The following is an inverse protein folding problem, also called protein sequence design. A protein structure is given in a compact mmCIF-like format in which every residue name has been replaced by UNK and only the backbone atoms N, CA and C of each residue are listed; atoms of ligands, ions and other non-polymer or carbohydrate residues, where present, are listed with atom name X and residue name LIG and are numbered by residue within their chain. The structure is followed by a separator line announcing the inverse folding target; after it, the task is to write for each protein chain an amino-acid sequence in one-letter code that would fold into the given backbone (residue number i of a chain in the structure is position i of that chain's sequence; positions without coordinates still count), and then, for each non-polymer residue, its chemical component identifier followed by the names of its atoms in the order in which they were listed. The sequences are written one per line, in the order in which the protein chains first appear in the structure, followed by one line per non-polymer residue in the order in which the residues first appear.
data_IF_361446991869
#
_entry.id   IF_361446991869
#
_cell.length_a   1.000
_cell.length_b   1.000
_cell.length_c   1.000
_cell.angle_alpha   90.00
_cell.angle_beta   90.00
_cell.angle_gamma   90.00
#
_symmetry.space_group_name_H-M   'P 1'
#
loop_
_entity.id
_entity.type
_entity.pdbx_description
1 polymer ?
#
# COMPACT_ATOMS: atom_id res chain seq x y z
N UNK A 1 -6.29 -21.94 5.25
CA UNK A 1 -5.17 -23.16 5.57
C UNK A 1 -5.53 -23.74 7.23
N UNK A 2 -5.39 -23.16 8.51
CA UNK A 2 -5.38 -24.09 9.02
C UNK A 2 -6.67 -25.24 9.24
N UNK A 3 -8.03 -24.47 8.68
CA UNK A 3 -9.25 -25.54 8.41
C UNK A 3 -8.50 -26.53 7.45
N UNK A 4 -8.28 -26.52 6.41
CA UNK A 4 -7.53 -27.72 5.31
C UNK A 4 -7.20 -28.75 6.39
N UNK A 5 -5.85 -28.04 7.04
CA UNK A 5 -5.33 -29.13 7.73
C UNK A 5 -5.78 -29.81 8.31
N UNK A 6 -7.05 -29.76 9.22
CA UNK A 6 -7.97 -30.26 9.92
C UNK A 6 -8.75 -30.98 9.49
N UNK A 7 -9.19 -30.78 8.22
CA UNK A 7 -10.02 -31.59 6.99
C UNK A 7 -9.19 -32.70 6.45
N UNK A 8 -7.82 -32.17 6.33
CA UNK A 8 -6.43 -33.30 5.76
C UNK A 8 -6.53 -34.37 6.82
N UNK A 9 -6.66 -34.23 7.94
CA UNK A 9 -6.32 -34.84 9.14
C UNK A 9 -8.20 -35.95 9.32
N UNK A 10 -8.93 -35.47 9.02
CA UNK A 10 -10.12 -35.76 9.09
C UNK A 10 -10.33 -37.02 7.82
N UNK A 11 -9.87 -36.98 6.60
CA UNK A 11 -9.85 -38.20 6.10
C UNK A 11 -9.68 -39.44 6.54
N UNK A 12 -9.98 -40.15 5.84
CA UNK A 12 -9.32 -42.04 5.89
C UNK A 12 -8.04 -42.55 5.73
N UNK A 13 -7.80 -41.29 4.74
CA UNK A 13 -5.86 -41.52 4.24
C UNK A 13 -5.61 -40.23 4.01
N UNK A 14 -4.99 -39.72 5.39
CA UNK A 14 -4.70 -38.19 5.51
C UNK A 14 -3.41 -37.77 4.34
N UNK A 15 -3.17 -37.00 3.79
CA UNK A 15 -2.11 -36.65 3.16
C UNK A 15 -1.01 -36.41 4.28
N UNK A 16 0.17 -37.28 3.83
CA UNK A 16 1.24 -36.60 4.74
C UNK A 16 2.23 -35.89 3.83
N UNK A 17 3.36 -35.17 4.52
CA UNK A 17 4.37 -34.66 3.64
C UNK A 17 3.53 -32.97 2.81
N UNK A 18 2.80 -33.07 3.26
CA UNK A 18 2.29 -31.95 2.32
C UNK A 18 2.69 -30.43 2.35
N UNK A 19 2.58 -29.22 1.58
CA UNK A 19 2.64 -27.97 1.99
C UNK A 19 1.38 -27.44 1.70
N UNK A 20 1.60 -26.30 2.24
CA UNK A 20 -0.12 -25.31 1.86
C UNK A 20 -0.01 -23.91 1.68
N UNK A 21 -0.89 -23.32 0.69
CA UNK A 21 -0.50 -21.98 0.07
C UNK A 21 0.71 -21.99 -0.66
N UNK A 22 1.02 -23.05 -1.46
CA UNK A 22 2.08 -22.84 -2.42
C UNK A 22 1.50 -23.38 -4.06
N UNK A 23 1.48 -23.25 -4.89
CA UNK A 23 1.12 -23.37 -5.97
C UNK A 23 1.62 -24.87 -6.32
N UNK A 24 1.70 -25.44 -5.96
CA UNK A 24 2.53 -26.84 -6.25
C UNK A 24 1.70 -27.49 -7.48
N UNK A 25 2.47 -27.38 -8.67
CA UNK A 25 1.93 -27.66 -9.98
C UNK A 25 2.91 -28.41 -10.33
N UNK A 26 3.70 -29.26 -9.90
CA UNK A 26 4.50 -30.21 -10.45
C UNK A 26 4.65 -31.59 -9.38
N UNK A 27 5.08 -31.46 -8.10
CA UNK A 27 4.87 -32.56 -7.35
C UNK A 27 3.36 -32.47 -6.58
N UNK A 28 2.18 -31.91 -6.79
CA UNK A 28 1.04 -31.73 -5.88
C UNK A 28 1.13 -31.75 -4.55
N UNK A 29 1.62 -31.91 -3.64
CA UNK A 29 2.02 -31.54 -2.43
C UNK A 29 1.05 -30.62 -1.81
N UNK A 30 0.99 -30.10 -2.33
CA UNK A 30 0.10 -29.02 -1.53
C UNK A 30 -1.52 -29.36 -1.36
N UNK A 31 -1.70 -29.06 0.11
CA UNK A 31 -3.38 -29.34 0.06
C UNK A 31 -4.09 -27.87 -0.77
N UNK A 32 -5.22 -28.14 -1.19
CA UNK A 32 -5.80 -27.87 -1.63
C UNK A 32 -7.18 -26.95 -0.13
N UNK A 33 -7.44 -25.68 -0.35
CA UNK A 33 -7.62 -24.63 0.61
C UNK A 33 -8.92 -23.91 -0.31
N UNK A 34 -9.60 -23.31 0.46
CA UNK A 34 -10.62 -22.29 0.12
C UNK A 34 -10.64 -21.29 1.10
N UNK A 35 -10.31 -20.19 0.71
CA UNK A 35 -10.18 -18.60 1.63
C UNK A 35 -11.55 -18.50 2.10
N UNK A 36 -11.49 -18.24 3.28
CA UNK A 36 -12.93 -17.91 4.04
C UNK A 36 -12.45 -16.51 4.58
N UNK A 37 -13.46 -15.68 4.73
CA UNK A 37 -13.55 -14.39 5.29
C UNK A 37 -13.79 -14.82 6.73
N UNK A 38 -13.34 -14.62 8.24
CA UNK A 38 -13.44 -14.57 9.40
C UNK A 38 -14.02 -13.70 9.52
N UNK A 39 -15.62 -13.42 10.30
CA UNK A 39 -16.07 -12.39 10.68
C UNK A 39 -15.21 -11.73 11.79
N UNK A 40 -15.21 -10.45 12.25
CA UNK A 40 -14.13 -10.02 13.02
C UNK A 40 -15.52 -8.53 13.62
N UNK A 41 -16.33 -8.44 13.75
CA UNK A 41 -17.15 -8.09 14.43
C UNK A 41 -16.88 -6.45 15.04
N UNK A 42 -16.86 -4.97 14.97
CA UNK A 42 -16.44 -3.68 15.75
C UNK A 42 -15.04 -4.18 15.21
N UNK A 43 -14.22 -4.88 14.26
CA UNK A 43 -12.85 -4.55 14.05
C UNK A 43 -12.92 -4.10 12.45
N UNK A 44 -11.55 -3.02 12.59
CA UNK A 44 -11.62 -2.32 11.65
C UNK A 44 -9.88 -2.65 11.12
N UNK A 45 -10.19 -3.22 9.55
CA UNK A 45 -8.83 -3.97 9.19
C UNK A 45 -8.24 -2.84 7.94
N UNK A 46 -7.18 -2.13 8.48
CA UNK A 46 -6.36 -1.16 7.25
C UNK A 46 -5.12 -1.85 6.43
N UNK A 47 -4.80 -1.26 5.27
CA UNK A 47 -3.66 -1.39 4.87
C UNK A 47 -3.18 -0.08 4.52
N UNK A 48 -1.93 0.25 4.36
CA UNK A 48 -1.43 1.04 3.99
C UNK A 48 -0.14 1.71 2.97
N UNK A 49 -0.23 1.57 1.75
CA UNK A 49 1.01 1.68 0.90
C UNK A 49 1.80 3.11 0.82
N UNK A 50 3.19 3.15 1.43
CA UNK A 50 3.70 4.08 1.59
C UNK A 50 5.20 3.74 1.07
N UNK A 51 6.46 4.89 0.43
CA UNK A 51 7.51 5.19 0.07
C UNK A 51 8.25 5.15 1.12
N UNK A 52 9.55 4.25 1.36
CA UNK A 52 10.57 4.16 2.55
C UNK A 52 10.81 5.64 2.24
N UNK A 53 11.12 6.18 3.64
CA UNK A 53 11.74 7.41 4.12
C UNK A 53 10.41 8.74 3.84
N UNK A 54 9.13 8.58 3.42
CA UNK A 54 8.15 9.40 3.31
C UNK A 54 7.83 9.37 4.59
N UNK A 55 8.23 9.15 5.40
CA UNK A 55 7.31 9.27 6.98
C UNK A 55 5.92 7.86 7.47
N UNK A 56 5.48 7.48 6.33
CA UNK A 56 4.05 7.03 6.79
C UNK A 56 4.39 5.65 7.61
N UNK A 57 5.17 5.42 7.69
CA UNK A 57 5.36 3.96 8.95
C UNK A 57 5.72 5.18 10.37
N UNK A 58 5.70 6.34 10.41
CA UNK A 58 5.98 6.72 12.00
C UNK A 58 5.13 7.69 11.38
N UNK A 59 3.54 8.20 10.98
CA UNK A 59 3.00 8.31 11.35
C UNK A 59 1.34 7.49 11.60
N UNK A 60 1.89 6.29 11.04
CA UNK A 60 0.88 4.95 11.27
C UNK A 60 1.18 4.76 13.02
N UNK A 61 2.39 4.33 13.72
CA UNK A 61 2.69 4.19 14.63
C UNK A 61 2.15 5.34 15.85
N UNK A 62 2.20 6.87 15.25
CA UNK A 62 1.53 7.84 16.27
C UNK A 62 -0.24 7.36 16.03
N UNK A 63 -0.73 7.30 14.91
CA UNK A 63 -2.15 6.83 14.51
C UNK A 63 -2.35 5.51 15.69
N UNK A 64 -1.34 4.41 15.85
CA UNK A 64 -1.87 3.61 16.34
C UNK A 64 -1.85 3.61 17.72
N UNK A 65 -1.16 4.49 18.36
CA UNK A 65 -0.64 5.06 19.96
C UNK A 65 -1.75 5.95 20.06
N UNK A 66 -2.27 6.74 19.24
CA UNK A 66 -3.43 7.66 19.70
C UNK A 66 -4.91 6.75 19.25
N UNK A 67 -5.35 5.91 18.57
CA UNK A 67 -6.40 5.13 18.99
C UNK A 67 -6.09 4.12 19.91
N UNK A 68 -4.79 3.66 20.65
CA UNK A 68 -5.09 2.59 21.99
C UNK A 68 -5.02 3.10 22.92
N UNK A 69 -4.00 4.59 22.97
CA UNK A 69 -4.00 4.70 24.83
C UNK A 69 -4.86 5.88 24.63
N UNK A 70 -5.28 6.66 23.69
CA UNK A 70 -6.35 7.57 23.82
C UNK A 70 -7.57 7.44 23.36
N UNK A 71 -7.86 6.33 22.66
CA UNK A 71 -8.66 5.91 22.00
C UNK A 71 -9.84 4.98 22.94
N UNK A 72 -8.69 4.27 23.51
CA UNK A 72 -9.10 2.69 24.67
C UNK A 72 -9.62 2.30 23.87
N UNK A 73 -9.03 1.76 22.74
CA UNK A 73 -9.38 0.48 21.73
C UNK A 73 -8.41 -0.39 21.52
N UNK A 74 -8.85 -1.60 21.64
CA UNK A 74 -7.66 -2.55 21.39
C UNK A 74 -6.79 -2.33 19.38
N UNK A 75 -5.29 -2.35 19.36
CA UNK A 75 -4.71 -1.93 18.52
C UNK A 75 -3.28 -3.21 18.18
N UNK A 76 -2.97 -3.17 17.04
CA UNK A 76 -2.46 -4.16 16.50
C UNK A 76 -1.72 -3.07 14.88
N UNK A 77 -0.27 -3.50 14.71
CA UNK A 77 0.28 -2.73 13.80
C UNK A 77 1.34 -3.92 13.20
N UNK A 78 1.48 -4.46 12.25
CA UNK A 78 2.93 -4.53 11.24
C UNK A 78 2.96 -4.21 10.10
N UNK A 79 4.64 -3.62 10.53
CA UNK A 79 5.14 -2.96 9.03
C UNK A 79 5.78 -4.01 8.34
N UNK A 80 5.52 -4.24 6.45
CA UNK A 80 6.44 -4.82 5.79
C UNK A 80 7.55 -3.50 5.10
N UNK A 81 8.65 -4.47 4.85
CA UNK A 81 9.40 -3.47 4.42
C UNK A 81 9.83 -3.71 2.86
N UNK A 82 10.59 -3.31 2.19
CA UNK A 82 11.28 -3.73 1.05
C UNK A 82 12.44 -4.10 1.41
N UNK A 83 13.37 -4.82 0.70
CA UNK A 83 15.11 -4.87 1.17
C UNK A 83 15.88 -3.57 0.53
N UNK A 84 15.12 -2.64 -0.28
CA UNK A 84 15.64 -1.40 -0.55
C UNK A 84 15.58 -0.32 0.38
N UNK A 85 16.54 0.17 1.39
CA UNK A 85 16.00 1.16 2.54
C UNK A 85 15.94 2.37 2.01
N UNK A 86 16.21 3.15 1.40
CA UNK A 86 15.28 4.57 1.00
C UNK A 86 14.72 4.03 -0.38
N UNK A 87 13.30 4.87 -0.78
CA UNK A 87 12.72 5.07 -1.85
C UNK A 87 12.08 3.31 -1.86
N UNK A 88 12.24 1.91 -1.20
CA UNK A 88 11.66 0.92 -1.02
C UNK A 88 10.50 1.18 -0.70
N UNK A 89 9.15 0.26 -1.08
CA UNK A 89 8.00 -0.07 -0.52
C UNK A 89 7.73 -0.19 0.86
N UNK A 90 6.36 0.45 1.68
CA UNK A 90 6.23 -0.05 2.88
C UNK A 90 5.17 -0.13 2.92
N UNK A 91 5.08 -1.40 3.55
CA UNK A 91 3.22 -1.40 4.07
C UNK A 91 2.58 -1.81 5.63
N UNK A 92 1.70 -0.85 5.59
CA UNK A 92 1.51 -0.90 6.85
C UNK A 92 0.07 -1.97 7.09
N UNK A 93 0.06 -2.62 7.84
CA UNK A 93 -1.00 -3.53 7.94
C UNK A 93 -1.50 -3.25 9.56
N UNK A 94 -2.51 -2.70 9.63
CA UNK A 94 -3.40 -1.94 11.42
C UNK A 94 -4.91 -2.62 11.03
N UNK A 95 -4.65 -2.93 12.49
CA UNK A 95 -6.43 -3.61 12.89
C UNK A 95 -6.82 -2.43 14.51
N UNK A 96 -7.89 -2.64 14.52
CA UNK A 96 -8.34 -2.06 15.70
C UNK A 96 -9.58 -1.92 15.81
N UNK A 97 -9.99 -2.26 17.55
CA UNK A 97 -11.18 -2.85 17.48
C UNK A 97 -11.45 -2.58 19.35
N UNK A 98 -13.06 -2.76 19.65
CA UNK A 98 -13.16 -2.79 21.04
C UNK A 98 -13.29 -4.32 21.57
N UNK A 99 -12.41 -5.15 20.99
CA UNK A 99 -12.10 -6.59 21.47
C UNK A 99 -10.51 -6.98 20.92
N UNK A 100 -10.24 -7.67 22.06
CA UNK A 100 -8.68 -8.31 21.69
C UNK A 100 -8.73 -8.71 20.18
N UNK A 101 -7.69 -8.50 19.55
CA UNK A 101 -7.47 -8.51 18.30
C UNK A 101 -6.61 -9.89 18.21
N UNK A 102 -7.07 -11.14 18.00
CA UNK A 102 -6.09 -12.26 17.58
C UNK A 102 -5.59 -12.83 16.46
N UNK A 103 -5.85 -12.18 15.46
CA UNK A 103 -5.03 -11.90 14.33
C UNK A 103 -4.05 -12.18 14.12
N UNK A 104 -3.37 -13.19 13.67
CA UNK A 104 -1.33 -13.19 13.77
C UNK A 104 -1.66 -12.74 12.42
N UNK A 105 -1.77 -12.95 11.30
CA UNK A 105 -1.83 -12.83 9.83
C UNK A 105 -1.74 -11.42 8.96
N UNK A 106 -0.90 -11.02 8.30
CA UNK A 106 -0.94 -9.67 7.53
C UNK A 106 -2.96 -9.24 7.24
N UNK A 107 -3.20 -8.11 6.91
CA UNK A 107 -4.51 -7.71 6.24
C UNK A 107 -4.95 -7.69 4.97
N UNK A 108 -5.24 -9.15 4.45
CA UNK A 108 -5.65 -9.41 3.15
C UNK A 108 -7.32 -8.87 2.78
N UNK A 109 -8.02 -8.39 3.75
CA UNK A 109 -9.18 -7.66 3.67
C UNK A 109 -9.38 -6.65 4.41
N UNK A 110 -9.45 -5.72 4.03
CA UNK A 110 -9.09 -4.27 4.27
C UNK A 110 -10.32 -3.31 4.25
N UNK A 111 -11.16 -2.95 4.79
CA UNK A 111 -11.94 -1.76 5.25
C UNK A 111 -11.67 -0.33 4.97
N UNK A 112 -10.34 -0.56 4.74
CA UNK A 112 -9.89 1.17 4.24
C UNK A 112 -8.25 1.00 3.39
N UNK A 113 -7.85 1.50 2.66
CA UNK A 113 -6.99 1.23 1.55
C UNK A 113 -6.18 2.71 1.48
N UNK A 114 -5.58 2.97 2.09
CA UNK A 114 -4.82 4.51 1.50
C UNK A 114 -3.31 3.86 0.47
N UNK A 115 -3.27 5.04 -0.07
CA UNK A 115 -2.32 4.97 -1.28
C UNK A 115 -1.05 6.12 -1.36
N UNK A 116 0.03 6.39 -0.68
CA UNK A 116 1.20 7.64 -0.49
C UNK A 116 2.10 7.94 -1.94
N UNK A 117 2.06 6.78 -2.58
CA UNK A 117 2.93 7.78 -3.36
C UNK A 117 2.07 6.84 -4.69
N UNK A 118 2.19 8.36 -5.94
CA UNK A 118 0.65 7.94 -6.68
C UNK A 118 1.19 7.24 -8.29
N UNK A 119 2.49 6.72 -8.03
CA UNK A 119 2.78 5.90 -8.90
C UNK A 119 2.53 4.31 -8.49
N UNK A 120 2.47 4.38 -7.43
CA UNK A 120 2.31 2.65 -7.11
C UNK A 120 0.85 2.02 -7.43
N UNK A 121 -0.48 3.11 -7.68
CA UNK A 121 -1.31 2.69 -8.75
C UNK A 121 -0.94 1.56 -10.08
N UNK A 122 0.39 2.35 -10.85
CA UNK A 122 1.01 1.27 -11.52
C UNK A 122 1.36 0.40 -11.30
N UNK A 123 2.22 0.28 -10.46
CA UNK A 123 2.93 -0.68 -10.21
C UNK A 123 2.55 -1.92 -9.54
N UNK A 124 1.68 -2.26 -8.53
CA UNK A 124 1.12 -2.72 -7.64
C UNK A 124 -0.11 -3.28 -8.04
N UNK A 125 -1.10 -4.25 -6.88
CA UNK A 125 -2.04 -4.55 -6.76
C UNK A 125 -2.95 -3.63 -5.52
N UNK A 126 -2.55 -2.45 -5.82
CA UNK A 126 -3.26 -1.67 -4.77
C UNK A 126 -4.72 -1.83 -3.93
N UNK A 127 -5.56 -2.81 -4.98
CA UNK A 127 -6.93 -2.56 -4.78
C UNK A 127 -7.27 -4.38 -4.25
N UNK A 128 -6.55 -4.72 -4.16
CA UNK A 128 -6.72 -6.47 -4.42
C UNK A 128 -7.15 -6.43 -2.98
N UNK A 129 -6.94 -6.30 -1.82
CA UNK A 129 -7.06 -6.57 -0.42
C UNK A 129 -8.65 -5.52 -0.23
N UNK A 130 -8.94 -4.68 -0.83
CA UNK A 130 -9.83 -3.90 -0.02
C UNK A 130 -11.35 -4.20 -0.31
N UNK A 131 -12.42 -4.21 0.74
CA UNK A 131 -13.24 -4.94 0.97
C UNK A 131 -14.64 -4.31 -0.39
N UNK A 132 -15.39 -5.18 -0.17
CA UNK A 132 -16.89 -4.35 -0.98
C UNK A 132 -17.10 -3.28 -0.22
N UNK A 133 -17.63 -2.33 -0.39
CA UNK A 133 -17.84 -0.87 0.29
C UNK A 133 -16.84 -0.35 1.10
N UNK A 134 -15.69 -0.92 1.03
CA UNK A 134 -14.35 -0.27 1.22
C UNK A 134 -14.16 1.46 1.23
N UNK A 135 -13.18 1.91 2.11
CA UNK A 135 -12.57 3.54 1.75
C UNK A 135 -11.41 3.48 1.17
N UNK A 136 -11.10 3.69 -0.18
CA UNK A 136 -9.46 3.60 -0.87
C UNK A 136 -9.34 5.47 -0.70
N UNK A 137 -8.55 5.71 -0.63
CA UNK A 137 -7.65 7.01 -0.29
C UNK A 137 -6.86 6.64 -1.25
N UNK A 138 -6.20 8.26 -1.89
CA UNK A 138 -5.06 8.23 -2.42
C UNK A 138 -4.66 9.42 -2.56
N UNK A 139 -3.25 9.37 -2.00
CA UNK A 139 -2.78 10.96 -2.30
C UNK A 139 -1.96 10.71 -3.54
N UNK A 140 -2.51 12.02 -4.75
CA UNK A 140 -2.49 12.15 -6.17
C UNK A 140 -2.25 13.75 -5.87
N UNK A 141 -1.12 14.39 -7.30
CA UNK A 141 -1.28 15.71 -7.80
C UNK A 141 -3.02 16.22 -8.74
N UNK A 142 -3.44 14.64 -9.16
CA UNK A 142 -4.27 14.53 -10.34
C UNK A 142 -5.74 15.27 -9.74
N UNK A 143 -6.41 15.70 -10.17
CA UNK A 143 -8.08 16.56 -10.29
C UNK A 143 -8.78 15.01 -10.24
N UNK A 144 -10.50 15.00 -10.33
CA UNK A 144 -11.27 14.07 -10.44
C UNK A 144 -11.33 13.54 -11.81
N UNK A 145 -11.23 14.64 -13.23
CA UNK A 145 -11.18 14.73 -14.25
C UNK A 145 -10.09 13.91 -15.07
N UNK A 146 -8.77 13.93 -13.93
CA UNK A 146 -7.45 13.46 -14.62
C UNK A 146 -7.53 12.31 -14.03
N UNK A 147 -8.35 11.58 -13.24
CA UNK A 147 -8.16 10.30 -12.84
C UNK A 147 -8.22 9.00 -14.03
N UNK A 148 -9.17 9.36 -14.72
CA UNK A 148 -9.30 8.53 -16.19
C UNK A 148 -8.76 8.15 -16.89
N UNK A 149 -7.57 9.07 -16.89
CA UNK A 149 -5.72 8.92 -17.79
C UNK A 149 -5.23 8.08 -16.79
N UNK A 150 -5.14 8.47 -15.32
CA UNK A 150 -3.73 8.13 -14.57
C UNK A 150 -4.07 6.45 -14.13
N UNK A 151 -5.20 6.00 -14.20
CA UNK A 151 -5.84 5.20 -13.14
C UNK A 151 -5.76 3.49 -13.92
N UNK A 152 -4.92 2.71 -13.80
CA UNK A 152 -5.22 1.63 -14.36
C UNK A 152 -6.22 0.67 -14.79
N UNK A 153 -6.67 0.51 -15.51
CA UNK A 153 -7.88 -0.03 -15.91
C UNK A 153 -8.96 -1.33 -14.59
N UNK A 154 -7.13 -1.79 -14.46
CA UNK A 154 -7.62 -3.22 -13.45
C UNK A 154 -8.29 -2.32 -12.32
N UNK A 155 -7.51 -1.02 -11.47
CA UNK A 155 -7.97 -0.38 -10.33
C UNK A 155 -9.28 0.45 -10.63
N UNK A 156 -9.93 0.56 -11.92
CA UNK A 156 -11.08 1.20 -12.26
C UNK A 156 -12.06 0.41 -12.07
N UNK A 157 -11.98 -1.25 -12.47
CA UNK A 157 -12.73 -2.03 -12.11
C UNK A 157 -12.98 -2.54 -10.90
N UNK A 158 -11.89 -2.74 -10.33
CA UNK A 158 -11.69 -3.03 -8.93
C UNK A 158 -12.80 -2.06 -8.03
N UNK A 159 -12.52 -0.88 -7.89
CA UNK A 159 -13.03 0.41 -7.38
C UNK A 159 -14.69 0.58 -7.55
N UNK A 160 -15.09 0.10 -8.74
CA UNK A 160 -16.20 -0.11 -9.33
C UNK A 160 -17.32 -1.29 -8.94
N UNK A 161 -16.23 -2.40 -8.57
CA UNK A 161 -17.13 -3.61 -8.70
C UNK A 161 -17.49 -3.66 -7.37
N UNK A 162 -16.25 -2.95 -6.37
CA UNK A 162 -16.15 -3.43 -4.96
C UNK A 162 -17.05 -2.06 -4.14
N UNK A 163 -17.77 -1.34 -5.41
CA UNK A 163 -18.65 -0.08 -4.65
C UNK A 163 -17.76 0.79 -3.71
N UNK A 164 -15.97 0.92 -3.76
CA UNK A 164 -15.32 1.41 -3.34
C UNK A 164 -15.88 2.87 -3.01
N UNK A 165 -15.74 3.31 -1.65
CA UNK A 165 -15.68 4.81 -1.47
C UNK A 165 -14.19 5.59 -1.58
N UNK A 166 -14.29 6.30 -2.73
CA UNK A 166 -13.02 6.52 -3.41
C UNK A 166 -13.14 7.98 -2.75
N UNK A 167 -11.58 8.32 -2.34
CA UNK A 167 -10.89 9.44 -2.24
C UNK A 167 -10.01 9.48 -2.56
N UNK A 168 -9.79 11.23 -2.93
CA UNK A 168 -8.29 11.52 -3.84
C UNK A 168 -7.73 12.79 -2.47
N UNK A 169 -6.46 12.77 -2.48
CA UNK A 169 -6.09 14.11 -1.73
C UNK A 169 -4.64 14.36 -2.49
N UNK A 170 -4.40 15.79 -2.62
CA UNK A 170 -2.68 16.56 -2.79
C UNK A 170 -2.09 16.87 -1.56
N UNK A 171 -1.60 15.70 -0.60
CA UNK A 171 -0.95 16.49 0.06
C UNK A 171 0.41 17.06 0.24
N UNK A 172 1.19 16.96 -1.32
CA UNK A 172 2.12 17.54 -1.36
C UNK A 172 1.97 19.16 -1.89
N UNK A 173 0.89 19.00 -2.12
CA UNK A 173 0.58 20.84 -2.74
C UNK A 173 -0.16 21.43 -1.26
N UNK A 174 -0.64 20.97 -0.70
CA UNK A 174 -1.05 21.22 0.88
C UNK A 174 0.20 21.46 1.87
N UNK A 175 1.13 20.18 1.96
CA UNK A 175 2.32 20.74 2.94
C UNK A 175 3.12 22.08 2.04
N UNK A 176 3.47 22.06 0.76
CA UNK A 176 4.15 23.39 -0.07
C UNK A 176 3.37 24.69 -0.04
N UNK A 177 2.22 24.30 0.18
CA UNK A 177 1.53 26.20 0.77
C UNK A 177 1.56 26.36 2.12
N UNK A 178 1.74 25.22 2.93
CA UNK A 178 2.14 26.20 4.33
C UNK A 178 3.42 26.45 4.59
N UNK A 179 4.38 25.58 3.83
CA UNK A 179 5.96 25.79 4.15
C UNK A 179 6.18 24.35 4.43
N UNK A 180 5.57 23.76 4.50
CA UNK A 180 6.21 21.95 5.31
C UNK A 180 6.74 21.34 4.28
N UNK A 181 7.21 21.94 3.28
CA UNK A 181 8.14 21.60 1.99
C UNK A 181 7.11 20.07 1.17
N UNK A 182 8.04 18.84 1.30
CA UNK A 182 7.17 17.21 1.49
C UNK A 182 6.71 16.49 2.36
N UNK A 183 6.54 17.40 3.09
CA UNK A 183 6.49 16.76 4.70
C UNK A 183 4.69 16.51 4.47
N UNK A 184 3.86 15.33 4.16
CA UNK A 184 3.12 15.20 4.02
C UNK A 184 1.83 14.29 5.53
N UNK A 185 2.79 13.83 6.12
CA UNK A 185 2.78 12.79 7.06
C UNK A 185 1.39 13.24 8.03
N UNK A 186 1.20 14.55 8.72
CA UNK A 186 0.40 15.05 9.75
C UNK A 186 -1.30 15.27 8.76
N UNK A 187 -0.67 15.78 7.25
CA UNK A 187 -1.77 15.66 6.47
C UNK A 187 -2.60 14.39 6.19
N UNK A 188 -1.84 13.59 5.93
CA UNK A 188 -2.10 11.56 5.83
C UNK A 188 -2.70 11.16 6.82
N UNK A 189 -2.61 11.51 8.10
CA UNK A 189 -2.53 11.05 9.27
C UNK A 189 -4.03 11.72 9.63
N UNK A 190 -4.63 13.13 9.23
CA UNK A 190 -5.63 14.06 9.55
C UNK A 190 -6.91 13.02 8.68
N UNK A 191 -6.46 13.22 7.45
CA UNK A 191 -7.16 12.28 6.38
C UNK A 191 -7.57 11.12 6.64
N UNK A 192 -6.96 9.92 7.26
CA UNK A 192 -6.77 8.70 7.97
C UNK A 192 -7.89 8.84 9.29
N UNK A 193 -7.85 9.45 10.18
CA UNK A 193 -8.68 9.87 10.82
C UNK A 193 -10.17 10.27 10.75
N UNK A 194 -10.63 11.01 9.29
CA UNK A 194 -11.40 11.69 8.79
C UNK A 194 -11.97 11.05 8.15
N UNK A 195 -11.60 10.16 7.74
CA UNK A 195 -12.78 9.00 6.78
C UNK A 195 -12.84 7.31 7.54
N UNK A 196 -11.91 7.19 8.53
CA UNK A 196 -11.82 6.11 9.16
C UNK A 196 -13.08 6.19 10.34
N UNK A 197 -12.92 7.76 10.90
CA UNK A 197 -13.55 7.64 12.13
C UNK A 197 -13.23 6.74 13.70
N UNK A 198 -12.84 6.14 13.39
CA UNK A 198 -12.27 4.80 14.48
C UNK A 198 -11.95 5.37 16.15
N UNK A 199 -11.58 6.56 16.20
CA UNK A 199 -12.24 7.13 17.55
C UNK A 199 -12.55 8.52 17.04
N UNK A 200 -13.75 9.67 18.33
CA UNK A 200 -13.95 10.86 18.20
C UNK A 200 -12.65 11.62 17.30
N UNK A 201 -13.04 12.88 16.54
CA UNK A 201 -12.30 13.74 15.47
C UNK A 201 -11.38 14.37 16.76
N UNK A 202 -12.26 15.34 17.69
CA UNK A 202 -11.87 15.64 18.54
C UNK A 202 -10.44 15.10 19.70
N UNK A 203 -10.78 13.99 20.22
CA UNK A 203 -9.58 13.50 20.70
C UNK A 203 -8.34 12.75 19.56
N UNK A 204 -8.79 12.62 18.64
CA UNK A 204 -7.79 12.73 17.49
C UNK A 204 -6.88 14.00 17.08
N UNK A 205 -7.51 14.76 16.63
CA UNK A 205 -7.27 16.26 16.82
C UNK A 205 -6.07 16.52 18.10
N UNK A 206 -7.15 16.74 19.23
CA UNK A 206 -5.74 16.99 20.29
C UNK A 206 -4.79 16.53 20.63
N UNK A 207 -5.00 14.88 20.57
CA UNK A 207 -3.46 14.51 20.48
C UNK A 207 -2.36 14.57 19.47
N UNK A 208 -2.89 14.45 17.82
CA UNK A 208 -1.60 15.07 17.18
C UNK A 208 -1.25 16.29 17.19
N UNK A 209 -2.11 17.05 17.94
CA UNK A 209 -1.49 18.31 17.92
C UNK A 209 -0.46 18.48 19.31
N UNK A 210 -0.82 17.86 20.10
CA UNK A 210 0.16 17.17 21.52
C UNK A 210 1.30 16.78 21.00
N UNK A 211 1.21 15.54 20.00
CA UNK A 211 2.59 14.63 19.64
C UNK A 211 3.19 15.68 18.85
N UNK A 212 2.73 16.90 17.87
CA UNK A 212 3.58 17.85 17.25
C UNK A 212 3.99 18.73 18.05
N UNK A 213 3.39 19.32 19.41
CA UNK A 213 4.13 20.24 20.50
C UNK A 213 5.49 19.29 20.94
N UNK A 214 5.18 17.88 21.38
CA UNK A 214 6.52 17.55 21.99
C UNK A 214 7.42 16.88 20.81
N UNK A 215 7.27 16.98 19.49
CA UNK A 215 8.40 16.48 18.76
C UNK A 215 8.84 17.54 18.39
N UNK A 216 8.35 18.85 18.24
CA UNK A 216 8.82 19.90 17.36
C UNK A 216 9.41 21.01 18.19
N UNK A 217 8.65 21.21 19.54
CA UNK A 217 8.69 22.54 19.99
C UNK A 217 10.47 22.65 20.50
N UNK A 218 10.86 21.91 21.30
CA UNK A 218 12.57 22.13 21.57
C UNK A 218 12.90 22.04 20.58
N UNK A 219 12.95 21.58 19.39
CA UNK A 219 13.70 21.21 18.23
C UNK A 219 13.81 22.07 17.76
N UNK A 220 12.37 22.64 17.40
CA UNK A 220 12.36 23.76 16.01
C UNK A 220 11.10 25.09 16.15
N UNK A 221 10.58 25.22 17.53
CA UNK A 221 10.10 26.29 18.04
C UNK A 221 8.93 26.39 17.34
N UNK A 222 7.73 27.47 18.36
CA UNK A 222 6.55 27.37 18.26
C UNK A 222 6.28 27.43 16.28
N UNK A 223 6.67 28.41 15.61
CA UNK A 223 5.85 28.38 14.78
C UNK A 223 6.15 26.63 13.82
N UNK A 224 7.25 25.96 14.02
CA UNK A 224 7.18 24.43 13.17
C UNK A 224 5.87 23.62 13.83
N UNK A 225 5.83 23.67 15.23
CA UNK A 225 4.52 23.31 15.91
C UNK A 225 3.27 23.95 15.22
N UNK A 226 2.99 25.11 14.71
CA UNK A 226 1.98 25.86 14.11
C UNK A 226 1.91 25.23 12.84
N UNK A 227 2.48 24.92 12.12
CA UNK A 227 2.20 24.53 10.71
C UNK A 227 1.80 23.55 10.45
N UNK A 228 2.66 22.22 11.92
CA UNK A 228 2.23 20.70 11.87
C UNK A 228 0.93 21.02 12.18
N UNK A 229 0.40 21.34 13.05
CA UNK A 229 -1.16 21.58 13.65
C UNK A 229 -2.02 21.95 12.15
N UNK A 230 -1.80 23.06 11.73
CA UNK A 230 -2.61 23.36 10.37
C UNK A 230 -2.77 22.36 9.71
N UNK A 231 -1.31 21.72 9.23
CA UNK A 231 -1.29 20.03 8.19
C UNK A 231 -2.51 19.40 9.06
N UNK A 232 -2.58 18.75 10.47
CA UNK A 232 -3.61 17.87 10.59
C UNK A 232 -5.06 18.92 10.06
N UNK A 233 -5.48 19.64 10.57
CA UNK A 233 -6.37 20.42 10.20
C UNK A 233 -6.76 20.73 8.84
N UNK A 234 -6.00 20.73 7.93
CA UNK A 234 -6.28 20.46 6.45
C UNK A 234 -5.99 19.05 5.99
N UNK A 235 -5.57 18.10 6.44
CA UNK A 235 -5.35 16.81 6.30
C UNK A 235 -7.26 15.70 6.87
N UNK A 236 -7.96 16.88 7.48
CA UNK A 236 -9.40 16.61 8.22
C UNK A 236 -10.30 17.26 6.81
N UNK A 237 -10.17 17.91 6.58
CA UNK A 237 -11.18 18.69 5.36
C UNK A 237 -10.97 18.63 3.97
N UNK A 238 -9.30 18.11 3.49
CA UNK A 238 -8.77 18.38 2.00
C UNK A 238 -9.06 17.17 1.59
N UNK A 239 -10.18 15.75 1.55
CA UNK A 239 -10.12 15.04 0.60
C UNK A 239 -11.21 15.18 -0.03
N UNK A 240 -11.09 14.64 -1.11
CA UNK A 240 -12.16 14.91 -2.08
C UNK A 240 -12.81 13.74 -2.36
N UNK A 241 -14.32 13.63 -2.22
CA UNK A 241 -14.77 12.01 -2.93
C UNK A 241 -14.52 12.34 -4.28
N UNK A 242 -14.66 11.05 -4.95
CA UNK A 242 -14.63 10.87 -6.10
C UNK A 242 -15.90 9.75 -6.50
N UNK A 243 -16.60 10.43 -7.21
CA UNK A 243 -18.02 9.10 -7.70
C UNK A 243 -17.06 8.87 -8.94
N UNK A 244 -17.41 7.45 -8.86
CA UNK A 244 -17.08 6.17 -9.42
C UNK A 244 -17.70 5.82 -10.57
N UNK A 245 -17.65 6.16 -11.40
CA UNK A 245 -18.40 6.03 -13.19
C UNK A 245 -18.73 5.16 -13.62
N UNK A 246 -20.17 4.28 -14.06
CA UNK A 246 -20.37 2.99 -13.97
C UNK A 246 -19.61 2.42 -14.85
N UNK A 247 -18.87 3.06 -16.19
CA UNK A 247 -18.23 2.52 -17.29
C UNK A 247 -16.75 2.14 -16.46
N UNK A 248 -15.95 2.16 -15.52
CA UNK A 248 -15.02 1.72 -14.87
C UNK A 248 -15.29 0.01 -14.80
N UNK A 249 -16.58 -0.11 -14.26
CA UNK A 249 -16.59 -1.49 -14.18
C UNK A 249 -16.31 -2.60 -15.53
N UNK A 250 -16.47 -1.81 -16.63
CA UNK A 250 -15.97 -2.44 -17.72
C UNK A 250 -14.56 -2.14 -18.20
N UNK A 251 -13.74 -1.27 -17.50
CA UNK A 251 -12.26 -0.72 -18.01
C UNK A 251 -11.68 -1.63 -18.78
N UNK A 252 -11.27 -1.58 -19.92
CA UNK A 252 -9.97 -2.58 -20.80
C UNK A 252 -9.16 -2.31 -20.64
N UNK A 253 -8.04 -3.10 -20.22
CA UNK A 253 -6.68 -3.28 -20.08
C UNK A 253 -5.82 -2.81 -21.39
N UNK A 254 -4.77 -1.44 -21.80
CA UNK A 254 -4.05 -1.38 -22.33
C UNK A 254 -3.25 -2.17 -22.43
N UNK A 255 -2.20 -2.25 -23.82
CA UNK A 255 -1.36 -2.97 -23.55
C UNK A 255 -0.31 -2.04 -23.24
N UNK A 256 0.79 -3.10 -22.14
CA UNK A 256 1.85 -2.38 -21.65
C UNK A 256 3.00 -2.63 -22.75
N UNK A 257 3.88 -2.00 -22.78
CA UNK A 257 5.05 -2.42 -23.72
C UNK A 257 5.98 -2.75 -22.55
N UNK A 258 5.94 -3.83 -23.32
CA UNK A 258 7.59 -4.70 -22.49
C UNK A 258 9.09 -3.97 -22.67
N UNK A 259 9.37 -4.15 -21.98
CA UNK A 259 11.14 -3.48 -22.12
C UNK A 259 11.35 -4.27 -23.08
N UNK A 260 12.82 -3.60 -23.65
CA UNK A 260 13.15 -4.00 -25.12
C UNK A 260 14.60 -4.83 -24.18
N UNK A 261 14.26 -6.19 -24.97
CA UNK A 261 15.36 -7.01 -24.32
C UNK A 261 15.16 -7.48 -23.09
N UNK A 262 13.96 -7.88 -22.59
CA UNK A 262 13.65 -8.80 -21.60
C UNK A 262 13.77 -10.09 -22.18
N UNK A 263 14.52 -10.93 -21.04
CA UNK A 263 14.49 -12.47 -21.15
C UNK A 263 13.27 -12.76 -20.83
N UNK A 264 12.44 -14.24 -21.20
CA UNK A 264 11.71 -14.92 -20.93
C UNK A 264 11.54 -14.99 -19.18
N UNK A 265 13.18 -15.10 -18.25
CA UNK A 265 12.73 -15.33 -16.99
C UNK A 265 12.52 -14.27 -16.06
N UNK A 266 13.24 -13.10 -16.46
CA UNK A 266 12.69 -11.65 -16.27
C UNK A 266 11.17 -11.36 -16.43
N UNK A 267 10.92 -11.70 -17.43
CA UNK A 267 9.06 -11.32 -17.71
C UNK A 267 8.32 -12.23 -16.49
N UNK A 268 8.54 -13.68 -16.48
CA UNK A 268 7.75 -14.54 -15.99
C UNK A 268 8.10 -15.06 -14.35
N UNK A 269 9.27 -14.29 -14.08
CA UNK A 269 9.85 -14.25 -12.39
C UNK A 269 9.84 -13.05 -12.06
N UNK A 270 10.81 -12.42 -12.57
CA UNK A 270 11.32 -11.20 -12.04
C UNK A 270 10.54 -10.74 -11.90
N UNK A 271 9.62 -9.79 -12.76
CA UNK A 271 8.49 -8.80 -12.85
C UNK A 271 7.62 -9.52 -11.84
N UNK A 272 6.69 -10.08 -12.07
CA UNK A 272 5.97 -10.81 -10.98
C UNK A 272 6.60 -10.28 -9.50
N UNK A 273 7.57 -11.01 -9.21
CA UNK A 273 8.12 -10.95 -7.78
C UNK A 273 8.25 -9.28 -7.53
N UNK A 274 8.51 -8.50 -8.19
CA UNK A 274 9.01 -6.88 -8.27
C UNK A 274 7.70 -6.07 -8.23
N UNK A 275 6.32 -6.91 -8.39
CA UNK A 275 5.06 -6.42 -8.52
C UNK A 275 4.55 -7.13 -7.20
N UNK A 276 5.36 -7.82 -6.63
CA UNK A 276 4.48 -8.45 -5.03
C UNK A 276 3.53 -9.41 -5.35
N UNK A 277 3.87 -10.23 -6.78
CA UNK A 277 2.76 -11.12 -6.78
C UNK A 277 3.60 -12.66 -7.15
N UNK A 278 4.67 -12.75 -5.72
CA UNK A 278 5.34 -13.89 -6.43
C UNK A 278 4.88 -15.68 -5.83
N UNK A 279 3.90 -15.17 -5.03
CA UNK A 279 2.72 -16.40 -4.32
C UNK A 279 1.96 -16.60 -5.34
N UNK A 280 1.41 -15.91 -6.56
CA UNK A 280 1.11 -16.58 -7.40
C UNK A 280 1.30 -17.28 -8.15
N UNK A 281 2.78 -17.30 -8.57
CA UNK A 281 3.63 -18.21 -9.07
C UNK A 281 3.55 -19.59 -8.97
N UNK A 282 3.20 -20.72 -9.78
CA UNK A 282 3.32 -21.64 -10.16
C UNK A 282 4.52 -22.52 -9.48
N UNK A 283 4.76 -23.95 -9.25
CA UNK A 283 6.47 -24.52 -8.63
C UNK A 283 7.06 -24.45 -10.19
N UNK A 284 6.62 -24.86 -11.13
CA UNK A 284 6.60 -24.92 -12.75
C UNK A 284 7.37 -24.02 -13.22
N UNK A 285 7.25 -22.76 -13.20
CA UNK A 285 7.68 -21.90 -13.49
C UNK A 285 8.83 -21.29 -12.97
N UNK A 286 9.46 -21.81 -11.36
CA UNK A 286 10.48 -22.05 -10.97
C UNK A 286 11.67 -23.15 -11.52
N UNK A 287 11.17 -24.55 -11.79
CA UNK A 287 11.67 -25.76 -12.39
C UNK A 287 12.00 -25.06 -13.84
N UNK A 288 10.99 -24.65 -14.76
CA UNK A 288 11.30 -24.06 -16.51
C UNK A 288 12.38 -23.36 -16.13
N UNK A 289 12.62 -22.91 -15.39
CA UNK A 289 13.94 -21.75 -15.08
C UNK A 289 15.23 -22.21 -14.53
N UNK A 290 15.24 -23.87 -13.72
CA UNK A 290 16.10 -24.20 -13.24
C UNK A 290 16.72 -23.07 -11.90
N UNK A 291 15.82 -22.91 -11.04
CA UNK A 291 16.40 -21.46 -9.83
C UNK A 291 15.60 -22.64 -8.79
N UNK A 292 15.42 -23.62 -8.67
CA UNK A 292 14.32 -24.30 -7.34
C UNK A 292 15.61 -23.99 -6.56
N UNK A 293 17.25 -24.33 -6.50
CA UNK A 293 18.20 -24.60 -5.67
C UNK A 293 18.96 -22.44 -5.14
N UNK A 294 18.08 -21.50 -5.99
CA UNK A 294 18.02 -20.55 -5.72
C UNK A 294 18.91 -19.68 -6.10
N UNK A 295 19.79 -20.29 -7.68
CA UNK A 295 20.27 -19.77 -8.43
C UNK A 295 19.70 -18.52 -9.36
N UNK A 296 20.12 -17.51 -10.26
CA UNK A 296 19.56 -16.42 -10.41
C UNK A 296 20.28 -15.80 -11.64
N UNK A 297 19.71 -15.68 -12.75
CA UNK A 297 20.42 -15.06 -13.93
C UNK A 297 21.36 -13.50 -13.45
N UNK A 298 22.41 -13.39 -14.28
CA UNK A 298 22.81 -12.10 -13.48
C UNK A 298 22.40 -11.24 -14.38
N UNK A 299 22.58 -9.45 -14.07
CA UNK A 299 22.03 -8.15 -15.04
C UNK A 299 20.79 -8.32 -14.40
N UNK A 300 20.02 -8.78 -13.63
CA UNK A 300 18.16 -8.67 -13.55
C UNK A 300 17.75 -7.40 -12.95
N UNK A 301 18.84 -7.07 -12.16
CA UNK A 301 18.67 -5.86 -11.75
C UNK A 301 18.63 -4.12 -12.09
N UNK A 302 18.81 -4.65 -13.30
CA UNK A 302 18.58 -3.27 -14.20
C UNK A 302 17.01 -3.14 -14.54
N UNK A 303 16.22 -4.09 -14.15
CA UNK A 303 14.61 -4.37 -14.36
C UNK A 303 14.30 -4.09 -13.18
N UNK A 304 14.96 -3.88 -11.95
CA UNK A 304 14.50 -3.41 -10.52
C UNK A 304 14.75 -1.85 -10.17
N UNK A 305 13.63 -1.35 -11.37
CA UNK A 305 13.21 -0.05 -11.41
C UNK A 305 12.28 0.62 -10.41
N UNK A 306 13.01 1.49 -9.31
CA UNK A 306 11.61 2.02 -8.00
C UNK A 306 10.67 2.70 -8.27
N UNK A 307 10.83 3.54 -10.17
CA UNK A 307 9.85 3.96 -10.39
C UNK A 307 8.97 4.55 -9.45
N UNK A 308 9.82 5.97 -8.68
CA UNK A 308 8.72 6.52 -7.56
C UNK A 308 8.63 8.15 -7.80
N UNK A 309 9.15 8.23 -8.92
CA UNK A 309 9.58 9.84 -9.33
C UNK A 309 8.14 10.34 -10.56
N UNK A 310 7.22 10.97 -9.71
CA UNK A 310 6.43 11.35 -11.23
C UNK A 310 6.82 12.59 -12.11
N UNK A 311 8.03 13.04 -11.50
CA UNK A 311 8.56 13.84 -12.83
C UNK A 311 10.32 13.46 -13.11
N UNK A 312 10.86 13.51 -14.38
CA UNK A 312 12.29 13.36 -14.32
C UNK A 312 12.64 14.02 -15.36
N UNK A 313 13.94 14.90 -14.97
CA UNK A 313 14.54 15.50 -16.13
C UNK A 313 14.82 15.41 -17.41
N UNK A 314 14.57 15.85 -18.57
CA UNK A 314 14.92 15.33 -19.65
C UNK A 314 16.23 15.95 -19.96
N UNK A 315 17.08 15.40 -20.40
CA UNK A 315 18.33 15.76 -21.30
C UNK A 315 18.72 16.13 -22.35
N UNK A 316 18.63 17.55 -22.37
CA UNK A 316 19.07 17.88 -23.81
C UNK A 316 20.05 17.96 -24.45
N UNK A 317 21.05 17.64 -25.20
CA UNK A 317 21.89 16.95 -26.12
C UNK A 317 22.77 18.20 -26.62
N UNK A 318 21.71 19.09 -26.87
CA UNK A 318 21.80 20.22 -27.84
C UNK A 318 22.49 21.62 -27.02
N UNK A 319 22.06 21.31 -25.69
CA UNK A 319 22.24 22.33 -24.60
C UNK A 319 23.81 21.82 -23.82
N UNK A 320 23.99 20.86 -23.85
CA UNK A 320 24.89 19.50 -23.05
C UNK A 320 26.40 19.72 -23.38
N UNK A 321 26.65 21.03 -22.06
CA UNK A 321 28.48 21.09 -22.68
C UNK A 321 29.22 20.64 -22.08
N UNK A 322 28.82 18.90 -21.85
CA UNK A 322 29.64 17.61 -21.20
C UNK A 322 30.08 17.71 -19.98
N UNK A 323 29.68 18.63 -18.72
CA UNK A 323 30.80 19.10 -17.21
C UNK A 323 29.82 18.10 -16.72
N UNK A 324 29.59 17.09 -16.91
CA UNK A 324 29.56 15.92 -16.10
C UNK A 324 28.71 16.58 -14.51
N UNK A 325 28.41 17.32 -14.47
CA UNK A 325 27.59 17.94 -13.25
C UNK A 325 26.48 17.13 -12.61
N UNK A 326 25.69 16.67 -13.84
CA UNK A 326 24.51 15.97 -13.45
C UNK A 326 24.48 14.85 -13.49
N UNK A 327 26.00 13.95 -13.28
CA UNK A 327 26.32 12.54 -13.14
C UNK A 327 26.19 12.33 -11.49
#
# INVERSE_FOLDING_TARGET
QFIAVYDNLAKEQPKNNFTIGINDDVTHTSLDYTEIELPHPGQISCKLWGLGGDGTVGANKNAISTIGFVGGKYAQAYFSYDTMKSGGLTQSHLRFGDEPILSTYLVNSADFVAVHAPTYVKKYDVTADLKDGGTFLLNCPWSVEELEEHLPAKMKRDLARKHANFYIIDAAKLAAAIGLGKRTNNILQGAFFALTKVIPMDLAIEDMKKNNYNSYFKKAGQKIVDMNNQAVDLGVQATVKVEIPAAWADATDEPVAEPKNMTPFVRDIVMPLDKQQGDKLPVSVFQKYGVLDGTWENGTSVYSKRGVATKVPKWNPEACIQCNRCS
#
